data_IF_507761338182
#
_entry.id   IF_507761338182
#
_cell.length_a   1.000
_cell.length_b   1.000
_cell.length_c   1.000
_cell.angle_alpha   90.00
_cell.angle_beta   90.00
_cell.angle_gamma   90.00
#
_symmetry.space_group_name_H-M   'P 1'
#
loop_
_entity.id
_entity.type
_entity.pdbx_description
1 polymer ?
#
# COMPACT_ATOMS: atom_id res chain seq x y z
N UNK A 1 -17.16 0.59 8.63
CA UNK A 1 -16.71 0.59 9.54
C UNK A 1 -15.40 -0.49 9.61
N UNK A 2 -15.53 -1.65 8.92
CA UNK A 2 -14.32 -2.72 8.88
C UNK A 2 -13.15 -2.28 7.65
N UNK A 3 -13.12 -1.21 7.01
CA UNK A 3 -11.97 -0.41 6.40
C UNK A 3 -11.38 0.16 6.92
N UNK A 4 -11.93 1.26 7.98
CA UNK A 4 -11.57 2.44 8.40
C UNK A 4 -10.42 1.78 10.14
N UNK A 5 -11.00 0.64 10.37
CA UNK A 5 -10.20 -0.14 11.00
C UNK A 5 -8.80 -0.22 10.69
N UNK A 6 -8.84 -0.82 9.47
CA UNK A 6 -7.89 -1.43 8.61
C UNK A 6 -6.66 -0.06 8.00
N UNK A 7 -7.45 0.95 7.84
CA UNK A 7 -6.42 2.15 7.91
C UNK A 7 -6.11 2.65 9.15
N UNK A 8 -6.76 2.61 10.28
CA UNK A 8 -6.40 2.82 11.46
C UNK A 8 -5.18 2.13 12.08
N UNK A 9 -5.47 0.74 11.86
CA UNK A 9 -4.38 -0.11 12.09
C UNK A 9 -3.06 -0.43 11.60
N UNK A 10 -3.18 -0.25 10.26
CA UNK A 10 -1.78 0.32 9.85
C UNK A 10 -0.96 1.80 10.31
N UNK A 11 -1.55 2.40 10.79
CA UNK A 11 -1.14 3.96 11.14
C UNK A 11 -0.43 3.35 12.67
N UNK A 12 -1.21 2.72 13.33
CA UNK A 12 -0.13 1.79 15.05
C UNK A 12 0.88 1.23 14.49
N UNK A 13 0.77 0.21 13.32
CA UNK A 13 2.11 -0.21 12.93
C UNK A 13 3.53 0.33 12.71
N UNK A 14 2.78 1.16 12.21
CA UNK A 14 4.34 1.98 11.55
C UNK A 14 5.12 2.84 12.71
N UNK A 15 4.55 2.86 13.71
CA UNK A 15 5.41 3.78 15.22
C UNK A 15 6.42 2.09 15.42
N UNK A 16 6.07 0.63 15.17
CA UNK A 16 7.38 -0.05 15.38
C UNK A 16 8.30 -0.11 14.56
N UNK A 17 8.25 0.41 13.37
CA UNK A 17 9.28 0.58 12.04
C UNK A 17 9.99 1.78 13.07
N UNK A 18 9.95 2.42 13.26
CA UNK A 18 10.79 3.29 13.81
C UNK A 18 11.79 2.86 14.90
N UNK A 19 11.08 1.70 15.42
CA UNK A 19 12.11 0.68 16.69
C UNK A 19 13.39 0.15 16.14
N UNK A 20 13.22 -0.60 14.97
CA UNK A 20 13.80 -1.35 14.24
C UNK A 20 15.41 -0.84 13.70
N UNK A 21 15.58 0.23 13.57
CA UNK A 21 16.74 0.67 12.32
C UNK A 21 17.52 1.83 12.91
N UNK A 22 18.33 1.85 14.09
CA UNK A 22 19.60 3.12 14.06
C UNK A 22 18.72 4.56 14.22
N UNK A 23 18.48 4.84 15.45
CA UNK A 23 17.89 6.22 15.79
C UNK A 23 18.42 7.13 14.80
N UNK A 24 19.42 7.30 14.09
CA UNK A 24 19.76 8.24 13.62
C UNK A 24 19.59 8.64 11.86
N UNK A 25 18.32 7.86 11.21
CA UNK A 25 17.98 7.53 9.78
C UNK A 25 17.02 7.97 9.19
N UNK A 26 16.01 7.98 10.35
CA UNK A 26 14.46 8.85 10.45
C UNK A 26 14.27 9.70 11.12
N UNK A 27 14.26 11.15 10.17
CA UNK A 27 13.55 12.43 10.72
C UNK A 27 11.87 12.70 10.47
N UNK A 28 11.60 12.12 11.84
CA UNK A 28 10.10 12.53 11.89
C UNK A 28 9.41 14.36 11.24
N UNK A 29 10.55 14.87 11.82
CA UNK A 29 10.72 16.28 11.20
C UNK A 29 10.58 16.46 9.77
N UNK A 30 11.06 15.75 9.16
CA UNK A 30 11.35 15.76 7.75
C UNK A 30 10.38 15.33 6.65
N UNK A 31 9.28 15.97 6.94
CA UNK A 31 7.89 15.53 6.39
C UNK A 31 7.81 15.53 4.75
N UNK A 32 8.41 16.52 4.15
CA UNK A 32 8.68 16.82 3.16
C UNK A 32 9.21 16.33 1.82
N UNK A 33 10.33 15.53 2.54
CA UNK A 33 11.51 14.26 1.83
C UNK A 33 10.50 13.10 1.94
N UNK A 34 9.66 12.75 2.86
CA UNK A 34 8.86 11.39 2.92
C UNK A 34 9.59 10.32 3.58
N UNK A 35 9.44 9.46 4.52
CA UNK A 35 10.02 8.32 4.92
C UNK A 35 10.23 7.13 3.68
N UNK A 36 10.22 7.07 2.52
CA UNK A 36 10.64 6.24 1.55
C UNK A 36 11.51 6.96 1.05
N UNK A 37 12.23 8.61 1.06
CA UNK A 37 12.91 8.82 0.31
C UNK A 37 14.07 8.88 1.18
N UNK A 38 13.73 9.21 2.77
CA UNK A 38 14.83 9.11 3.73
C UNK A 38 15.23 8.02 4.03
N UNK A 39 15.16 6.83 3.64
CA UNK A 39 15.14 5.42 3.90
C UNK A 39 15.94 4.84 2.77
N UNK A 40 15.69 4.93 1.60
CA UNK A 40 16.41 4.62 0.58
C UNK A 40 16.92 5.23 -0.51
N UNK A 41 16.75 6.88 -0.02
CA UNK A 41 17.26 7.84 -1.05
C UNK A 41 16.90 8.04 -2.47
N UNK A 42 16.18 6.63 -2.78
CA UNK A 42 14.92 7.04 -3.83
C UNK A 42 13.81 8.04 -3.99
N UNK A 43 13.78 8.92 -5.13
CA UNK A 43 12.41 9.80 -4.88
C UNK A 43 10.85 8.84 -5.03
N UNK A 44 9.69 9.33 -4.18
CA UNK A 44 9.06 8.71 -3.96
C UNK A 44 7.88 8.13 -5.09
N UNK A 45 7.75 8.95 -6.39
CA UNK A 45 7.49 9.20 -7.55
C UNK A 45 8.32 8.30 -8.68
N UNK A 46 9.64 8.09 -8.15
CA UNK A 46 10.57 7.59 -9.15
C UNK A 46 9.59 5.83 -9.77
N UNK A 47 9.91 5.29 -10.68
CA UNK A 47 9.31 4.18 -11.24
C UNK A 47 10.61 3.17 -10.56
N UNK A 48 9.49 2.49 -9.69
CA UNK A 48 10.21 0.81 -9.20
C UNK A 48 10.33 -0.50 -9.86
N UNK A 49 8.88 -0.30 -10.66
CA UNK A 49 8.89 -1.35 -11.96
C UNK A 49 7.59 -1.24 -12.87
N UNK A 50 7.25 -1.46 -14.21
CA UNK A 50 6.78 -1.77 -14.96
C UNK A 50 6.31 -3.00 -15.22
N UNK A 51 4.47 -2.69 -15.25
CA UNK A 51 2.98 -3.97 -15.79
C UNK A 51 2.77 -3.75 -16.77
N UNK A 52 3.34 -4.06 -18.06
CA UNK A 52 2.42 -4.11 -19.46
C UNK A 52 2.22 -2.70 -19.10
N UNK A 53 3.18 -1.91 -19.52
CA UNK A 53 3.04 -0.56 -19.71
C UNK A 53 3.28 0.42 -18.67
N UNK A 54 2.33 -0.08 -17.85
CA UNK A 54 1.74 0.92 -15.93
C UNK A 54 2.90 1.26 -15.13
N UNK A 55 3.42 2.22 -15.48
CA UNK A 55 4.21 2.92 -13.55
C UNK A 55 3.95 2.71 -12.95
N UNK A 56 4.35 1.68 -11.95
CA UNK A 56 4.20 1.41 -10.47
C UNK A 56 5.00 2.78 -9.71
N UNK A 57 5.10 3.41 -8.87
CA UNK A 57 5.87 4.66 -8.46
C UNK A 57 6.36 3.68 -7.09
N UNK A 58 7.80 4.48 -6.48
CA UNK A 58 8.68 4.15 -5.27
C UNK A 58 8.15 3.74 -3.99
N UNK A 59 7.32 4.82 -4.07
CA UNK A 59 6.18 4.98 -2.90
C UNK A 59 5.33 3.85 -2.38
N UNK A 60 4.23 3.59 -3.31
CA UNK A 60 3.99 2.30 -3.78
C UNK A 60 4.81 0.83 -3.15
N UNK A 61 5.34 0.42 -3.40
CA UNK A 61 6.08 -0.31 -3.90
C UNK A 61 6.90 -0.32 -2.78
N UNK A 62 7.54 0.56 -1.25
CA UNK A 62 7.81 0.83 -0.51
C UNK A 62 6.91 0.69 0.60
N UNK A 63 5.84 1.19 0.27
CA UNK A 63 4.42 1.09 1.28
C UNK A 63 3.93 -0.61 1.64
N UNK A 64 4.05 -1.57 0.15
CA UNK A 64 3.57 -2.41 0.84
C UNK A 64 4.93 -3.47 1.03
N UNK A 65 6.11 -2.96 0.61
CA UNK A 65 7.20 -3.42 1.52
C UNK A 65 7.18 -3.01 3.05
N UNK A 66 6.73 -2.23 3.28
CA UNK A 66 6.88 -1.94 5.08
C UNK A 66 5.41 -2.72 5.53
N UNK A 67 4.51 -2.64 4.88
CA UNK A 67 3.11 -3.57 5.07
C UNK A 67 3.12 -4.66 5.31
N UNK A 68 4.23 -5.42 4.59
CA UNK A 68 4.16 -6.94 4.59
C UNK A 68 5.14 -7.27 5.37
N UNK A 69 6.53 -6.48 5.67
CA UNK A 69 7.56 -6.58 6.85
C UNK A 69 6.61 -6.81 8.32
N UNK A 70 6.13 -5.53 8.54
CA UNK A 70 5.10 -5.60 9.63
C UNK A 70 4.01 -5.93 9.64
N UNK A 71 3.52 -6.83 8.62
CA UNK A 71 2.60 -7.94 8.92
C UNK A 71 3.19 -9.31 9.75
N UNK A 72 4.29 -9.70 9.01
CA UNK A 72 5.07 -10.79 9.23
C UNK A 72 5.45 -10.97 10.89
N UNK A 73 6.31 -9.13 11.22
CA UNK A 73 6.86 -9.67 12.42
C UNK A 73 5.15 -9.78 13.34
N UNK A 74 4.27 -9.14 13.11
CA UNK A 74 3.20 -8.84 14.00
C UNK A 74 2.32 -10.72 14.03
N UNK A 75 3.15 -11.48 12.49
CA UNK A 75 2.16 -12.66 13.02
C UNK A 75 3.26 -13.64 13.70
N UNK A 76 4.48 -13.51 13.72
CA UNK A 76 5.37 -14.47 14.31
C UNK A 76 5.15 -13.84 15.64
N UNK A 77 5.30 -13.00 15.93
CA UNK A 77 4.80 -12.08 17.64
C UNK A 77 3.54 -13.16 18.19
N UNK A 78 2.53 -13.24 17.57
CA UNK A 78 1.44 -14.02 17.76
C UNK A 78 1.66 -15.22 18.11
N UNK A 79 2.51 -15.92 17.56
CA UNK A 79 3.42 -17.29 18.03
C UNK A 79 3.84 -17.27 18.93
N UNK A 80 4.40 -16.11 19.72
CA UNK A 80 5.98 -15.68 20.67
C UNK A 80 6.71 -16.12 19.91
N UNK A 81 6.99 -16.31 19.07
CA UNK A 81 8.39 -15.97 18.01
C UNK A 81 9.20 -15.09 17.86
N UNK A 82 10.44 -14.24 17.41
CA UNK A 82 11.19 -13.44 16.84
C UNK A 82 10.83 -13.48 15.81
N UNK A 83 10.95 -12.67 14.89
CA UNK A 83 10.95 -12.35 13.16
C UNK A 83 12.52 -12.62 13.22
N UNK A 84 12.61 -14.14 12.86
CA UNK A 84 13.88 -14.38 12.07
C UNK A 84 13.76 -14.42 10.18
N UNK A 85 14.29 -13.42 9.40
CA UNK A 85 14.15 -13.42 7.65
C UNK A 85 14.67 -14.50 7.65
N UNK A 86 15.83 -14.97 7.92
CA UNK A 86 16.51 -16.54 7.20
C UNK A 86 15.61 -17.64 7.75
N UNK A 87 14.81 -17.77 8.62
CA UNK A 87 14.16 -18.52 8.89
C UNK A 87 13.02 -19.90 7.53
N UNK A 88 13.53 -20.89 7.38
CA UNK A 88 13.00 -21.56 6.39
C UNK A 88 11.80 -21.66 6.66
N UNK A 89 10.71 -21.53 5.79
CA UNK A 89 9.34 -21.74 6.07
C UNK A 89 8.95 -23.08 5.20
N UNK A 90 9.51 -23.69 3.92
CA UNK A 90 10.01 -24.81 3.30
C UNK A 90 11.10 -24.64 2.46
N UNK A 91 11.37 -26.12 2.00
CA UNK A 91 12.44 -26.25 1.24
C UNK A 91 13.06 -25.48 0.60
N UNK A 92 14.07 -24.72 0.66
CA UNK A 92 14.95 -24.19 -0.37
C UNK A 92 14.30 -22.13 0.26
N UNK A 93 13.20 -21.85 0.37
CA UNK A 93 12.72 -20.54 0.37
C UNK A 93 12.50 -20.27 2.22
N UNK A 94 12.99 -19.25 2.58
CA UNK A 94 13.14 -18.35 3.56
C UNK A 94 11.91 -17.31 3.77
N UNK A 95 11.31 -16.71 5.02
CA UNK A 95 10.56 -16.32 5.33
C UNK A 95 10.87 -15.02 4.42
N UNK A 96 11.89 -14.17 4.30
CA UNK A 96 12.49 -12.89 3.44
C UNK A 96 12.33 -13.54 1.48
N UNK A 97 12.53 -14.64 1.64
CA UNK A 97 12.07 -14.71 -0.09
C UNK A 97 10.55 -14.72 -0.41
N UNK A 98 9.71 -15.74 0.77
CA UNK A 98 8.38 -16.02 0.88
C UNK A 98 7.95 -14.51 0.84
N UNK A 99 8.31 -13.15 1.65
CA UNK A 99 7.62 -11.94 1.50
C UNK A 99 8.04 -10.99 0.37
N UNK A 100 9.23 -10.67 -0.29
CA UNK A 100 9.66 -10.43 -1.23
C UNK A 100 8.77 -11.01 -2.31
N UNK A 101 8.67 -12.17 -2.54
CA UNK A 101 7.48 -12.74 -3.72
C UNK A 101 5.94 -11.85 -3.62
N UNK A 102 5.06 -11.85 -2.15
CA UNK A 102 4.14 -11.68 -2.02
C UNK A 102 3.86 -10.07 -2.23
N UNK A 103 5.34 -9.06 -1.87
CA UNK A 103 5.62 -7.74 -1.89
C UNK A 103 5.37 -7.59 -3.71
N UNK A 104 6.26 -8.63 -4.32
CA UNK A 104 6.31 -8.17 -6.05
C UNK A 104 4.80 -8.41 -6.54
N UNK A 105 4.13 -9.63 -6.31
CA UNK A 105 2.46 -9.79 -6.60
C UNK A 105 1.66 -8.84 -6.02
N UNK A 106 1.44 -8.12 -4.98
CA UNK A 106 0.90 -7.26 -4.46
C UNK A 106 0.88 -6.21 -5.10
N UNK A 107 2.12 -5.72 -5.26
CA UNK A 107 2.28 -4.18 -5.54
C UNK A 107 2.25 -4.29 -7.56
N UNK A 108 2.43 -5.45 -8.17
CA UNK A 108 1.73 -6.22 -9.27
C UNK A 108 0.24 -5.82 -9.98
N UNK A 109 -0.45 -6.10 -8.77
CA UNK A 109 -2.02 -6.48 -8.78
C UNK A 109 -2.50 -4.95 -9.17
N UNK A 110 -1.97 -3.57 -8.43
CA UNK A 110 -2.20 -2.43 -8.70
C UNK A 110 -2.31 -2.11 -10.29
N UNK A 111 -1.22 -2.55 -10.68
CA UNK A 111 -1.29 -2.35 -12.43
C UNK A 111 -1.61 -3.11 -13.83
N UNK A 112 -1.80 -4.84 -12.61
CA UNK A 112 -2.67 -5.15 -13.62
C UNK A 112 -4.29 -5.04 -13.58
N UNK A 113 -4.92 -4.72 -12.50
CA UNK A 113 -6.06 -4.13 -12.43
C UNK A 113 -6.21 -2.80 -13.19
N UNK A 114 -5.62 -2.08 -12.87
CA UNK A 114 -5.64 -0.86 -14.28
C UNK A 114 -5.47 -1.17 -15.87
N UNK A 115 -4.75 -2.07 -15.83
CA UNK A 115 -4.66 -2.50 -17.25
C UNK A 115 -5.60 -2.90 -17.85
N UNK A 116 -6.26 -3.76 -17.13
CA UNK A 116 -7.73 -4.52 -17.18
C UNK A 116 -8.75 -3.86 -17.07
N UNK A 117 -8.69 -2.12 -16.53
CA UNK A 117 -9.67 -1.75 -16.56
C UNK A 117 -9.40 -0.72 -17.86
N UNK A 118 -8.32 -0.25 -18.77
CA UNK A 118 -8.02 -0.14 -19.12
C UNK A 118 -8.57 -0.52 -21.13
N UNK A 119 -8.21 -1.82 -20.55
CA UNK A 119 -8.36 -2.77 -22.00
C UNK A 119 -9.75 -3.55 -22.24
N UNK A 120 -10.66 -2.97 -21.34
CA UNK A 120 -11.92 -3.68 -21.15
C UNK A 120 -12.97 -2.11 -20.90
N UNK A 121 -12.02 -1.13 -21.03
CA UNK A 121 -13.07 0.33 -21.19
C UNK A 121 -13.51 0.40 -19.91
N UNK A 122 -13.46 -0.18 -18.81
CA UNK A 122 -14.09 -0.27 -17.26
C UNK A 122 -13.57 1.31 -16.88
N UNK A 123 -14.60 2.28 -16.39
CA UNK A 123 -14.11 3.43 -15.85
C UNK A 123 -14.58 3.73 -14.59
N UNK A 124 -15.08 4.36 -13.56
CA UNK A 124 -15.33 4.16 -12.46
C UNK A 124 -16.88 5.31 -12.83
N UNK A 125 -17.84 4.96 -12.26
CA UNK A 125 -19.17 5.88 -12.74
C UNK A 125 -18.98 7.28 -11.21
N UNK A 126 -19.95 7.80 -11.67
CA UNK A 126 -20.01 9.20 -10.77
C UNK A 126 -20.46 8.56 -9.32
N UNK A 127 -20.96 7.74 -9.23
CA UNK A 127 -21.12 7.26 -7.57
C UNK A 127 -20.09 6.52 -7.07
N UNK A 128 -19.46 5.74 -7.60
CA UNK A 128 -18.22 5.35 -7.13
C UNK A 128 -17.14 6.54 -7.02
N UNK A 129 -17.25 7.16 -7.96
CA UNK A 129 -16.37 8.74 -7.69
C UNK A 129 -16.60 9.42 -6.41
N UNK A 130 -18.22 9.52 -6.21
CA UNK A 130 -18.77 10.65 -4.99
C UNK A 130 -18.30 9.52 -3.78
N UNK A 131 -18.43 8.06 -3.65
CA UNK A 131 -17.75 7.65 -2.56
C UNK A 131 -16.67 7.31 -2.23
N UNK A 132 -15.41 7.48 -3.39
CA UNK A 132 -14.23 8.34 -2.92
C UNK A 132 -13.85 8.99 -2.17
N UNK A 133 -14.64 10.63 -2.69
CA UNK A 133 -14.36 11.89 -2.25
C UNK A 133 -15.05 11.73 -0.88
N UNK A 134 -16.17 10.72 -0.53
CA UNK A 134 -16.41 10.61 0.74
C UNK A 134 -16.11 10.29 1.56
N UNK A 135 -15.24 8.88 1.72
CA UNK A 135 -14.50 8.16 2.71
C UNK A 135 -12.97 8.90 2.52
N UNK A 136 -12.55 9.59 1.08
CA UNK A 136 -10.99 10.44 1.66
C UNK A 136 -11.67 12.28 2.70
N UNK A 137 -12.85 12.27 2.35
CA UNK A 137 -13.48 13.58 2.86
C UNK A 137 -13.60 13.05 4.67
N UNK A 138 -14.00 11.76 4.79
CA UNK A 138 -14.50 11.43 6.11
C UNK A 138 -12.85 11.02 7.19
N UNK A 139 -11.85 10.36 6.46
CA UNK A 139 -10.48 10.31 6.82
C UNK A 139 -9.94 11.55 7.00
N UNK A 140 -9.68 12.49 6.33
CA UNK A 140 -9.38 13.82 6.54
C UNK A 140 -9.68 14.97 7.90
N UNK A 141 -11.34 14.58 7.98
CA UNK A 141 -11.96 15.14 9.32
C UNK A 141 -11.29 14.09 10.75
N UNK A 142 -11.05 12.84 10.49
CA UNK A 142 -10.60 12.01 11.39
C UNK A 142 -9.80 12.28 12.01
N UNK A 143 -8.65 12.56 10.83
CA UNK A 143 -7.47 12.89 11.44
C UNK A 143 -7.00 14.28 11.53
N UNK A 144 -8.22 15.18 11.81
CA UNK A 144 -8.10 16.69 12.04
C UNK A 144 -7.73 17.71 10.76
N UNK A 145 -7.71 17.01 10.08
CA UNK A 145 -8.00 18.29 8.79
C UNK A 145 -6.80 17.66 7.73
N UNK A 146 -6.68 18.47 6.51
CA UNK A 146 -5.66 18.14 5.36
C UNK A 146 -4.71 18.07 6.01
N UNK A 147 -3.78 18.82 6.98
CA UNK A 147 -2.37 19.04 6.94
C UNK A 147 -2.11 17.55 7.47
N UNK A 148 -2.37 17.23 8.69
CA UNK A 148 -2.31 15.95 9.75
C UNK A 148 -2.89 14.92 8.51
N UNK A 149 -3.40 14.58 7.55
CA UNK A 149 -3.99 14.04 6.64
C UNK A 149 -2.37 13.35 5.84
N UNK A 150 -1.66 14.63 5.10
CA UNK A 150 -0.42 14.53 4.12
C UNK A 150 0.18 14.26 5.14
N UNK A 151 0.49 14.58 6.55
CA UNK A 151 1.24 13.83 7.22
C UNK A 151 1.52 12.79 7.78
N UNK A 152 0.58 11.91 7.81
CA UNK A 152 -0.04 10.74 7.96
C UNK A 152 0.73 9.71 6.73
N UNK A 153 0.01 10.36 5.79
CA UNK A 153 0.46 9.78 4.29
C UNK A 153 1.83 9.78 4.37
N UNK A 154 2.53 10.78 4.59
CA UNK A 154 3.87 10.98 4.60
C UNK A 154 4.92 10.17 5.46
N UNK A 155 4.26 9.69 6.94
CA UNK A 155 4.78 8.78 7.65
C UNK A 155 4.83 7.15 7.48
N UNK A 156 3.93 7.32 6.37
CA UNK A 156 3.87 5.83 5.41
C UNK A 156 4.41 5.65 4.67
N UNK A 157 5.02 6.74 3.81
CA UNK A 157 5.94 6.74 2.77
C UNK A 157 5.36 6.51 1.69
N UNK A 158 3.68 7.03 1.74
CA UNK A 158 3.09 7.33 0.26
C UNK A 158 2.80 9.00 0.48
N UNK A 159 2.50 9.67 -1.23
CA UNK A 159 1.87 10.54 -1.56
C UNK A 159 0.82 10.83 -1.88
N UNK A 160 -0.23 11.83 -1.79
CA UNK A 160 -1.66 11.96 -2.26
C UNK A 160 -1.75 10.99 -2.91
N UNK A 161 -1.53 11.25 -4.03
CA UNK A 161 -1.65 10.75 -5.72
C UNK A 161 -1.64 9.23 -5.70
N UNK A 162 -0.30 8.83 -5.26
CA UNK A 162 -0.29 7.15 -5.17
C UNK A 162 -1.37 6.49 -4.43
N UNK A 163 -1.80 6.84 -3.43
CA UNK A 163 -3.00 6.90 -2.32
C UNK A 163 -4.29 6.75 -2.79
N UNK A 164 -4.77 7.66 -3.36
CA UNK A 164 -5.80 7.91 -4.19
C UNK A 164 -5.90 6.99 -5.53
N UNK A 165 -4.47 6.51 -6.14
CA UNK A 165 -4.67 5.17 -6.83
C UNK A 165 -4.73 4.05 -6.31
N UNK A 166 -4.16 3.64 -5.07
CA UNK A 166 -4.67 2.61 -4.82
C UNK A 166 -6.02 2.51 -4.01
N UNK A 167 -6.56 3.33 -3.41
CA UNK A 167 -7.95 3.41 -3.23
C UNK A 167 -8.73 3.54 -4.31
N UNK A 168 -8.47 3.83 -5.70
CA UNK A 168 -9.29 3.96 -6.52
C UNK A 168 -8.76 2.26 -7.34
N UNK A 169 -8.07 1.54 -7.36
CA UNK A 169 -7.44 0.31 -7.56
C UNK A 169 -8.98 -0.80 -6.69
N UNK A 170 -9.08 -0.69 -5.85
CA UNK A 170 -10.27 -1.70 -4.96
C UNK A 170 -11.91 -1.73 -6.05
N UNK A 171 -11.96 -0.34 -6.38
CA UNK A 171 -13.23 -0.08 -7.07
C UNK A 171 -13.58 0.13 -8.61
N UNK A 172 -12.09 0.21 -9.68
CA UNK A 172 -11.72 -0.70 -10.59
C UNK A 172 -12.23 -1.90 -10.47
N UNK A 173 -11.19 -2.83 -9.49
CA UNK A 173 -11.33 -4.26 -9.25
C UNK A 173 -12.95 -5.15 -8.92
N UNK A 174 -13.37 -3.92 -8.01
CA UNK A 174 -14.75 -4.56 -7.96
C UNK A 174 -15.88 -4.30 -9.33
N UNK A 175 -15.63 -3.37 -10.41
CA UNK A 175 -16.22 -2.97 -11.82
C UNK A 175 -15.69 -4.39 -12.22
N UNK A 176 -14.46 -4.42 -12.44
CA UNK A 176 -13.72 -5.40 -13.54
C UNK A 176 -14.63 -7.06 -13.43
N UNK A 177 -14.80 -7.40 -11.79
CA UNK A 177 -15.50 -8.15 -11.65
C UNK A 177 -17.41 -8.51 -11.87
N UNK A 178 -17.55 -7.50 -11.87
CA UNK A 178 -19.27 -7.15 -12.25
C UNK A 178 -19.18 -7.53 -13.82
N UNK A 179 -18.00 -7.06 -14.44
CA UNK A 179 -17.94 -7.08 -15.77
C UNK A 179 -17.71 -8.70 -16.41
N UNK A 180 -17.46 -9.46 -15.41
CA UNK A 180 -16.79 -10.59 -15.48
C UNK A 180 -17.92 -11.70 -15.20
N UNK A 181 -18.93 -11.73 -14.61
CA UNK A 181 -19.81 -11.97 -13.91
C UNK A 181 -21.00 -11.72 -15.35
N UNK A 182 -21.14 -10.81 -15.79
CA UNK A 182 -22.07 -10.58 -16.44
C UNK A 182 -22.15 -11.25 -18.11
N UNK A 183 -20.67 -11.54 -18.28
CA UNK A 183 -20.30 -11.77 -19.48
C UNK A 183 -20.21 -13.02 -19.45
N UNK A 184 -19.32 -13.51 -18.17
CA UNK A 184 -20.19 -14.90 -17.87
C UNK A 184 -21.32 -15.95 -17.90
N UNK A 185 -22.35 -15.33 -17.84
CA UNK A 185 -24.02 -15.28 -17.87
C UNK A 185 -24.52 -15.42 -19.12
N UNK A 186 -23.45 -15.13 -20.22
CA UNK A 186 -24.23 -15.36 -21.73
C UNK A 186 -23.88 -16.36 -22.40
#
# INVERSE_FOLDING_TARGET
>A
MKRILAAALSLALLVSLAACGGKDRFDAGKVEEGVCYQLTGIAPDAVAMRVDGIDVPMDMYFYNLCYAASYMESYMNMYGMDLDWSMELQEGETVLDVTKDSILENTKSFAVIEKLAQENNVILDEAALSELEAERAETVESLGGEESYRAELAKLGLSEETYDRMCRSDYLYSALEELAATEGSS
#
